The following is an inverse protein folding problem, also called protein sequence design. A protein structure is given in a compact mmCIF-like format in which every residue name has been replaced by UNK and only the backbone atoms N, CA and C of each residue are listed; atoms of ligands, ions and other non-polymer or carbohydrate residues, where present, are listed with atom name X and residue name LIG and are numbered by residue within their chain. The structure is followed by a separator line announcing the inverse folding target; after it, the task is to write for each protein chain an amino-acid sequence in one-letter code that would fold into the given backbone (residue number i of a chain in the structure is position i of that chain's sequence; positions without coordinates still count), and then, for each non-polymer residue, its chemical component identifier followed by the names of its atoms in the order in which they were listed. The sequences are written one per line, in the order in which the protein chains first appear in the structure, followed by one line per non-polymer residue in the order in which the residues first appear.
data_IF_391000241587
#
_entry.id   IF_391000241587
#
_cell.length_a   1.000
_cell.length_b   1.000
_cell.length_c   1.000
_cell.angle_alpha   90.00
_cell.angle_beta   90.00
_cell.angle_gamma   90.00
#
_symmetry.space_group_name_H-M   'P 1'
#
loop_
_entity.id
_entity.type
_entity.pdbx_description
1 polymer ?
#
# COMPACT_ATOMS: atom_id res chain seq x y z
N UNK A 1 -14.51 -0.39 -15.56
CA UNK A 1 -14.43 -0.57 -13.82
C UNK A 1 -14.02 0.82 -13.57
N UNK A 2 -14.88 1.65 -13.10
CA UNK A 2 -14.41 2.55 -12.65
C UNK A 2 -13.94 2.32 -10.94
N UNK A 3 -12.75 3.36 -10.62
CA UNK A 3 -12.48 3.51 -9.58
C UNK A 3 -12.98 4.81 -8.98
N UNK A 4 -13.61 4.53 -7.66
CA UNK A 4 -13.70 5.81 -6.94
C UNK A 4 -13.55 5.42 -5.49
N UNK A 5 -12.94 6.70 -4.73
CA UNK A 5 -12.72 6.21 -3.39
C UNK A 5 -12.67 7.48 -2.60
N UNK A 6 -13.52 7.81 -1.78
CA UNK A 6 -13.87 8.93 -0.52
C UNK A 6 -13.05 9.70 -0.11
N UNK A 7 -13.17 10.85 -0.22
CA UNK A 7 -12.46 11.66 0.54
C UNK A 7 -13.40 12.03 2.26
N UNK A 8 -13.31 11.69 3.34
CA UNK A 8 -13.79 11.94 4.25
C UNK A 8 -14.02 13.84 4.54
N UNK A 9 -15.49 14.05 4.20
CA UNK A 9 -15.80 15.15 4.57
C UNK A 9 -16.14 15.43 5.95
N UNK A 10 -15.73 16.05 6.93
CA UNK A 10 -15.96 16.60 8.28
C UNK A 10 -15.79 18.38 8.17
N UNK A 11 -17.07 18.86 8.29
CA UNK A 11 -17.28 20.23 8.34
C UNK A 11 -18.02 20.07 9.94
N UNK A 12 -17.76 21.38 10.73
CA UNK A 12 -17.23 22.57 10.36
C UNK A 12 -16.88 23.04 11.82
N UNK A 13 -15.97 24.05 12.18
CA UNK A 13 -16.10 25.20 12.50
C UNK A 13 -15.24 26.03 12.65
N UNK A 14 -15.63 27.51 12.66
CA UNK A 14 -15.07 28.45 12.17
C UNK A 14 -13.72 29.05 13.21
N UNK A 15 -12.84 30.22 12.56
CA UNK A 15 -11.63 30.59 13.18
C UNK A 15 -11.82 31.24 14.55
N UNK A 16 -10.60 30.87 15.01
CA UNK A 16 -10.02 31.64 16.12
C UNK A 16 -8.63 31.84 16.48
N UNK A 17 -7.68 32.42 16.43
CA UNK A 17 -6.58 32.48 16.60
C UNK A 17 -6.21 32.55 18.25
N UNK A 18 -5.60 32.10 18.75
CA UNK A 18 -4.84 31.99 19.85
C UNK A 18 -3.68 31.33 19.93
N UNK A 19 -2.15 32.17 20.05
CA UNK A 19 -0.81 31.87 20.82
C UNK A 19 0.01 30.20 20.89
N UNK A 20 1.12 30.40 20.97
CA UNK A 20 1.92 29.50 21.33
C UNK A 20 2.52 29.55 22.40
N UNK A 21 1.45 29.18 23.44
CA UNK A 21 2.05 28.82 25.19
C UNK A 21 2.28 27.50 25.61
N UNK A 22 3.56 26.72 25.78
CA UNK A 22 3.09 25.82 26.69
C UNK A 22 2.05 24.49 26.22
N UNK A 23 3.11 23.59 25.42
CA UNK A 23 2.61 21.86 25.17
C UNK A 23 3.28 21.39 26.58
N UNK A 24 2.76 20.99 27.87
CA UNK A 24 2.75 20.03 28.68
C UNK A 24 2.40 18.97 27.82
N UNK A 25 3.04 17.94 27.64
CA UNK A 25 2.53 16.39 27.26
C UNK A 25 1.71 16.08 28.40
N UNK A 26 0.09 16.10 28.44
CA UNK A 26 -0.50 15.03 28.84
C UNK A 26 -0.33 13.93 28.24
N UNK A 27 0.50 12.95 29.42
CA UNK A 27 0.27 11.62 29.65
C UNK A 27 -0.87 11.20 29.58
N UNK A 28 -1.42 10.49 28.18
CA UNK A 28 -2.50 9.98 27.87
C UNK A 28 -2.17 8.48 28.97
N UNK A 29 -2.83 8.79 30.59
CA UNK A 29 -2.01 7.17 31.56
C UNK A 29 -2.85 5.89 31.06
N UNK A 30 -3.40 5.87 29.54
CA UNK A 30 -3.59 4.82 29.07
C UNK A 30 -2.92 4.06 27.87
N UNK A 31 -1.68 5.25 27.85
CA UNK A 31 -0.95 4.69 26.69
C UNK A 31 -0.31 3.38 27.24
N UNK A 32 -0.56 2.30 26.22
CA UNK A 32 0.25 0.68 26.58
C UNK A 32 2.00 0.60 26.98
N UNK A 33 2.75 0.31 27.77
CA UNK A 33 3.99 0.57 27.57
C UNK A 33 4.80 0.77 26.62
N UNK A 34 6.00 1.02 26.16
CA UNK A 34 6.73 0.88 25.28
C UNK A 34 7.09 -0.27 24.79
N UNK A 35 6.94 -1.40 26.14
CA UNK A 35 7.30 -2.65 25.96
C UNK A 35 6.14 -3.63 25.92
N UNK A 36 4.91 -3.01 26.06
CA UNK A 36 3.90 -3.85 25.95
C UNK A 36 3.73 -5.21 25.08
N UNK A 37 3.97 -6.38 24.96
CA UNK A 37 3.59 -7.24 24.16
C UNK A 37 2.42 -6.93 23.33
N UNK A 38 2.78 -6.71 21.78
CA UNK A 38 2.00 -6.34 20.80
C UNK A 38 0.88 -7.33 20.72
N UNK A 39 -0.39 -6.35 20.71
CA UNK A 39 -1.86 -7.12 20.43
C UNK A 39 -1.03 -8.75 19.55
N UNK A 40 -2.30 -8.92 19.30
CA UNK A 40 -1.91 -10.44 18.26
C UNK A 40 -2.24 -9.77 17.00
N UNK A 41 -3.06 -8.70 17.21
CA UNK A 41 -3.16 -8.41 15.33
C UNK A 41 -1.85 -7.20 14.79
N UNK A 42 -1.17 -6.71 15.89
CA UNK A 42 0.02 -5.93 15.41
C UNK A 42 1.20 -6.64 15.39
N UNK A 43 1.39 -8.78 15.43
CA UNK A 43 2.35 -9.11 15.22
C UNK A 43 2.86 -9.06 14.67
N UNK A 44 4.20 -8.66 14.03
CA UNK A 44 5.30 -9.13 13.16
C UNK A 44 5.49 -10.61 13.02
N UNK A 45 5.15 -11.29 13.29
CA UNK A 45 4.55 -12.95 13.19
C UNK A 45 3.88 -13.36 12.09
N UNK A 46 2.92 -12.45 11.98
CA UNK A 46 1.88 -12.55 10.75
C UNK A 46 2.59 -12.65 9.45
N UNK A 47 2.12 -13.69 8.87
CA UNK A 47 1.96 -14.01 7.25
C UNK A 47 1.38 -13.35 6.67
N UNK A 48 0.31 -12.71 6.95
CA UNK A 48 -0.59 -11.91 5.69
C UNK A 48 -1.52 -11.01 6.77
N UNK A 49 -1.33 -9.50 6.28
CA UNK A 49 -2.17 -8.44 6.74
C UNK A 49 -2.78 -7.99 5.88
N UNK A 50 -4.50 -7.86 6.31
CA UNK A 50 -5.65 -7.34 5.44
C UNK A 50 -6.77 -7.23 6.42
N UNK A 51 -7.39 -6.15 5.44
CA UNK A 51 -8.68 -5.66 6.08
C UNK A 51 -9.68 -6.06 5.57
N UNK A 52 -10.98 -7.05 5.70
CA UNK A 52 -12.16 -6.99 5.26
C UNK A 52 -13.20 -5.86 6.11
N UNK A 53 -13.91 -4.51 5.40
CA UNK A 53 -14.63 -4.06 6.30
C UNK A 53 -16.13 -4.87 5.65
N UNK A 54 -16.83 -4.37 6.58
CA UNK A 54 -18.57 -4.88 6.33
C UNK A 54 -19.35 -4.51 4.55
N UNK A 55 -18.93 -3.09 4.68
CA UNK A 55 -19.53 -3.02 3.47
C UNK A 55 -19.06 -3.66 2.27
N UNK A 56 -18.17 -4.59 1.99
CA UNK A 56 -17.40 -5.58 1.22
C UNK A 56 -16.37 -5.11 0.42
N UNK A 57 -15.79 -3.81 1.03
CA UNK A 57 -14.14 -3.14 0.90
C UNK A 57 -13.15 -4.20 1.31
N UNK A 58 -12.12 -4.92 0.63
CA UNK A 58 -10.64 -5.40 0.79
C UNK A 58 -9.94 -4.77 0.97
N UNK A 59 -8.62 -4.75 1.76
CA UNK A 59 -7.69 -3.97 1.85
C UNK A 59 -6.64 -4.73 2.01
N UNK A 60 -5.64 -5.78 1.28
CA UNK A 60 -3.92 -6.56 1.29
C UNK A 60 -3.25 -5.20 1.57
N UNK A 61 -2.60 -5.47 2.76
CA UNK A 61 -1.23 -4.66 2.93
C UNK A 61 -0.18 -5.04 3.20
N UNK A 62 -0.11 -6.57 2.49
CA UNK A 62 0.90 -7.45 2.27
C UNK A 62 1.56 -8.95 3.51
N UNK A 63 2.47 -9.09 3.58
CA UNK A 63 3.45 -9.88 4.40
C UNK A 63 4.57 -10.76 4.22
N UNK A 64 5.46 -10.67 5.36
CA UNK A 64 6.72 -11.78 4.86
C UNK A 64 6.58 -13.57 3.69
N UNK A 65 5.34 -13.70 3.21
CA UNK A 65 5.07 -14.51 2.81
C UNK A 65 5.38 -14.62 1.54
N UNK A 66 5.56 -14.99 0.68
CA UNK A 66 5.63 -15.29 -1.40
C UNK A 66 4.22 -14.62 -1.62
N UNK A 67 4.43 -13.32 -2.17
CA UNK A 67 3.18 -12.77 -2.89
C UNK A 67 2.48 -13.20 -3.48
N UNK A 68 2.59 -14.59 -4.03
CA UNK A 68 1.89 -15.59 -5.11
C UNK A 68 1.01 -16.28 -4.07
N UNK A 69 1.46 -16.69 -2.97
CA UNK A 69 0.61 -17.53 -2.17
C UNK A 69 -0.19 -16.44 -0.86
N UNK A 70 0.75 -15.04 -1.04
CA UNK A 70 -0.82 -14.01 -0.33
C UNK A 70 -1.81 -13.96 -0.83
N UNK A 71 -1.45 -13.32 -2.35
CA UNK A 71 -2.88 -13.06 -2.96
C UNK A 71 -3.69 -14.02 -3.37
N UNK A 72 -3.17 -15.27 -3.40
CA UNK A 72 -4.16 -16.65 -3.64
C UNK A 72 -4.95 -16.87 -2.39
N UNK A 73 -4.30 -16.93 -1.40
CA UNK A 73 -5.67 -16.86 0.04
C UNK A 73 -6.06 -15.89 0.03
N UNK A 74 -5.66 -14.43 0.40
CA UNK A 74 -6.51 -13.31 0.16
C UNK A 74 -7.55 -12.94 -0.88
N UNK A 75 -7.09 -13.54 -2.00
CA UNK A 75 -8.37 -13.68 -3.31
C UNK A 75 -9.58 -14.94 -2.64
N UNK A 76 -8.79 -16.01 -2.22
CA UNK A 76 -10.03 -17.07 -1.95
C UNK A 76 -10.59 -16.64 -1.18
N UNK A 77 -10.48 -15.95 -0.15
CA UNK A 77 -10.84 -15.03 1.35
C UNK A 77 -12.04 -14.36 0.73
N UNK A 78 -12.02 -13.29 -0.18
CA UNK A 78 -12.76 -12.05 -0.25
C UNK A 78 -13.61 -12.82 -1.43
N UNK A 79 -13.14 -13.98 -1.84
CA UNK A 79 -14.80 -14.55 -2.86
C UNK A 79 -15.84 -15.29 -1.93
N UNK A 80 -14.94 -15.98 -0.51
CA UNK A 80 -15.75 -16.49 0.11
C UNK A 80 -17.09 -15.75 1.40
N UNK A 81 -16.43 -14.59 1.39
CA UNK A 81 -16.85 -13.47 2.12
C UNK A 81 -17.31 -12.26 1.14
N UNK A 82 -17.52 -12.63 0.16
CA UNK A 82 -18.70 -11.74 -1.50
C UNK A 82 -17.88 -10.54 -1.21
N UNK A 83 -16.46 -10.09 -1.27
CA UNK A 83 -16.10 -8.92 -0.85
C UNK A 83 -16.46 -8.24 -2.68
N UNK A 84 -16.73 -7.17 -2.74
CA UNK A 84 -16.98 -5.64 -3.86
C UNK A 84 -16.04 -5.51 -4.31
N UNK A 85 -14.98 -4.92 -3.76
CA UNK A 85 -13.81 -4.26 -4.29
C UNK A 85 -12.48 -4.93 -3.53
N UNK A 86 -11.57 -4.73 -4.24
CA UNK A 86 -10.32 -5.37 -2.79
C UNK A 86 -9.22 -4.14 -3.72
N UNK A 87 -8.21 -3.88 -2.71
CA UNK A 87 -7.37 -3.62 -3.28
C UNK A 87 -5.91 -4.23 -2.29
N UNK A 88 -4.80 -3.63 -3.41
CA UNK A 88 -3.28 -4.42 -2.66
C UNK A 88 -2.32 -3.31 -2.53
N UNK A 89 -2.00 -2.97 -1.55
CA UNK A 89 -1.14 -2.13 -0.93
C UNK A 89 0.33 -2.68 -1.89
N UNK A 90 0.87 -2.64 -2.35
CA UNK A 90 2.54 -2.79 -3.25
C UNK A 90 3.28 -2.04 -2.82
N UNK A 91 4.13 -2.39 -1.85
CA UNK A 91 5.58 -1.38 -1.42
C UNK A 91 6.43 -2.04 -1.93
N UNK A 92 6.52 -3.12 -2.47
CA UNK A 92 7.96 -3.78 -3.21
C UNK A 92 9.09 -3.30 -3.85
N UNK A 93 9.88 -2.31 -3.01
CA UNK A 93 10.96 -1.75 -3.54
C UNK A 93 12.61 -2.85 -2.93
N UNK A 94 13.72 -2.59 -4.03
CA UNK A 94 14.89 -3.48 -4.09
C UNK A 94 16.02 -2.43 -4.18
N UNK A 95 16.96 -1.50 -3.18
CA UNK A 95 17.70 -0.86 -3.67
C UNK A 95 16.77 0.29 -4.56
N UNK A 96 16.09 0.77 -4.68
CA UNK A 96 15.42 2.03 -5.27
C UNK A 96 14.68 1.86 -6.27
N UNK A 97 14.97 0.68 -6.18
CA UNK A 97 14.24 -0.11 -8.13
C UNK A 97 12.70 -0.79 -7.57
N UNK A 98 11.64 0.22 -7.40
CA UNK A 98 10.00 -0.01 -7.47
C UNK A 98 9.56 -1.43 -8.54
N UNK A 99 9.69 -2.55 -7.78
CA UNK A 99 9.92 -4.10 -8.42
C UNK A 99 8.02 -4.18 -9.31
N UNK A 100 7.09 -3.24 -9.16
CA UNK A 100 5.90 -3.19 -9.60
C UNK A 100 5.98 -3.14 -10.70
N UNK A 101 6.96 -1.96 -11.53
CA UNK A 101 7.42 -1.30 -12.43
C UNK A 101 8.12 -2.33 -13.61
N UNK A 102 9.06 -2.69 -12.52
CA UNK A 102 10.16 -3.24 -13.24
C UNK A 102 8.88 -4.78 -14.10
N UNK A 103 8.74 -5.56 -13.34
CA UNK A 103 7.48 -6.43 -13.22
C UNK A 103 6.30 -5.52 -14.03
N UNK A 104 5.83 -4.88 -13.89
CA UNK A 104 4.92 -4.25 -15.00
C UNK A 104 5.30 -4.27 -16.76
N UNK A 105 6.98 -3.46 -16.92
CA UNK A 105 7.35 -3.48 -17.70
C UNK A 105 8.03 -4.79 -18.24
N UNK A 106 7.99 -5.88 -17.73
CA UNK A 106 8.76 -7.46 -18.28
C UNK A 106 7.54 -7.95 -18.80
N UNK A 107 6.69 -8.36 -18.13
CA UNK A 107 5.71 -9.14 -18.70
C UNK A 107 4.24 -8.52 -18.57
N UNK A 108 3.87 -7.19 -18.91
CA UNK A 108 2.63 -6.26 -19.44
C UNK A 108 1.75 -6.02 -18.41
N UNK A 109 2.15 -6.84 -17.31
CA UNK A 109 1.06 -7.05 -16.23
C UNK A 109 1.67 -6.71 -14.91
N UNK A 110 1.30 -6.07 -13.96
CA UNK A 110 0.95 -6.25 -12.38
C UNK A 110 1.26 -7.80 -12.28
N UNK A 111 2.02 -7.59 -10.97
CA UNK A 111 2.46 -9.20 -10.43
C UNK A 111 1.11 -10.00 -9.76
N UNK A 112 -0.06 -8.54 -9.27
CA UNK A 112 -0.94 -9.39 -8.60
C UNK A 112 -2.07 -9.69 -10.20
N UNK A 113 -1.68 -9.01 -11.52
CA UNK A 113 -2.73 -9.07 -13.13
C UNK A 113 -2.99 -10.66 -13.10
N UNK A 114 -2.00 -11.57 -12.28
CA UNK A 114 -3.05 -12.79 -12.24
C UNK A 114 -4.20 -13.69 -11.68
N UNK A 115 -4.70 -13.22 -10.75
CA UNK A 115 -5.52 -13.28 -10.29
C UNK A 115 -7.01 -12.38 -10.81
N UNK A 116 -6.37 -11.24 -12.02
CA UNK A 116 -7.50 -10.47 -12.70
C UNK A 116 -7.67 -9.09 -12.57
N UNK A 117 -6.77 -8.83 -10.92
CA UNK A 117 -6.34 -7.31 -10.25
C UNK A 117 -5.78 -6.49 -11.14
N UNK A 118 -6.09 -5.19 -11.60
CA UNK A 118 -5.29 -4.33 -12.54
C UNK A 118 -4.62 -3.22 -11.61
N UNK A 119 -3.94 -2.37 -12.36
CA UNK A 119 -3.55 -1.08 -11.54
C UNK A 119 -5.12 -0.02 -11.04
N UNK A 120 -4.99 0.10 -9.68
CA UNK A 120 -6.07 0.62 -9.61
C UNK A 120 -5.26 2.12 -8.83
N UNK A 121 -5.59 2.51 -7.88
CA UNK A 121 -5.10 3.91 -7.47
C UNK A 121 -3.58 3.42 -6.90
N UNK A 122 -2.56 4.66 -7.61
CA UNK A 122 -1.37 4.33 -6.70
C UNK A 122 -1.50 5.53 -5.61
N UNK A 123 -0.24 5.55 -4.68
CA UNK A 123 0.00 6.73 -3.35
C UNK A 123 -0.38 7.92 -4.61
N UNK A 124 -0.75 9.08 -3.38
CA UNK A 124 -0.22 10.09 -4.03
C UNK A 124 -0.96 10.79 -5.25
N UNK A 125 -1.59 10.26 -5.79
CA UNK A 125 -2.79 10.39 -6.65
C UNK A 125 -2.36 10.30 -8.30
N UNK A 126 -0.83 9.41 -8.16
CA UNK A 126 -0.84 8.96 -9.61
C UNK A 126 -1.66 8.32 -10.44
N UNK A 127 -1.80 9.22 -11.70
CA UNK A 127 -2.90 8.52 -12.55
C UNK A 127 -2.04 7.46 -13.15
N UNK A 128 -3.35 6.76 -13.57
CA UNK A 128 -2.87 6.00 -14.68
C UNK A 128 -1.97 5.80 -15.57
N UNK A 129 -1.99 7.30 -16.38
CA UNK A 129 -1.08 7.69 -17.66
C UNK A 129 -0.16 7.69 -17.00
N UNK A 130 0.42 8.29 -15.63
CA UNK A 130 1.96 8.36 -15.08
C UNK A 130 2.52 7.50 -14.81
N UNK A 131 1.62 6.47 -14.02
CA UNK A 131 1.94 4.88 -14.06
C UNK A 131 2.34 3.99 -15.42
N UNK A 132 1.52 4.68 -16.50
CA UNK A 132 1.80 3.93 -17.80
C UNK A 132 2.98 4.52 -18.88
N UNK A 133 3.35 5.88 -18.18
CA UNK A 133 4.59 6.29 -18.49
C UNK A 133 5.98 6.00 -17.77
N UNK A 134 5.53 5.64 -16.49
CA UNK A 134 6.91 5.36 -15.82
C UNK A 134 7.07 3.77 -16.25
N UNK A 135 6.27 2.44 -16.24
CA UNK A 135 6.52 1.74 -16.88
C UNK A 135 7.29 1.57 -18.36
N UNK A 136 6.64 2.65 -19.21
CA UNK A 136 7.10 2.74 -20.52
C UNK A 136 8.53 3.42 -20.15
N UNK A 137 8.77 4.47 -19.46
CA UNK A 137 9.99 4.92 -19.37
C UNK A 137 10.80 3.61 -18.69
N UNK A 138 10.63 2.90 -17.70
CA UNK A 138 11.62 1.65 -17.67
C UNK A 138 12.17 0.54 -18.52
N UNK A 139 10.57 0.51 -19.45
CA UNK A 139 10.71 -0.56 -20.75
C UNK A 139 11.92 0.18 -21.60
N UNK A 140 11.95 1.24 -21.81
CA UNK A 140 12.65 1.82 -22.48
C UNK A 140 14.35 2.30 -22.35
N UNK A 141 14.55 2.14 -20.83
CA UNK A 141 15.53 2.33 -20.86
C UNK A 141 16.86 1.44 -20.70
N UNK A 142 18.11 2.01 -21.14
CA UNK A 142 19.39 1.18 -21.10
C UNK A 142 19.48 0.39 -19.55
N UNK A 143 19.67 -0.94 -20.43
CA UNK A 143 20.05 -2.22 -18.67
C UNK A 143 21.28 -1.55 -17.75
N UNK A 144 21.69 -0.52 -18.36
CA UNK A 144 22.79 0.06 -17.66
C UNK A 144 22.27 1.03 -16.47
N UNK A 145 21.30 1.80 -16.91
CA UNK A 145 20.74 2.63 -16.07
C UNK A 145 19.68 1.75 -15.07
N UNK A 146 19.20 0.89 -15.56
CA UNK A 146 17.84 -0.22 -15.06
C UNK A 146 19.57 -0.73 -13.82
N UNK A 147 20.62 -0.77 -13.61
CA UNK A 147 21.32 -1.55 -13.05
C UNK A 147 21.88 -0.51 -12.10
N UNK A 148 21.77 0.86 -12.56
CA UNK A 148 22.38 1.78 -11.36
C UNK A 148 20.89 2.25 -10.22
N UNK A 149 19.82 1.79 -10.63
CA UNK A 149 18.80 1.76 -10.36
C UNK A 149 18.30 0.71 -8.86
N UNK A 150 19.58 -0.44 -8.72
CA UNK A 150 19.56 -1.25 -7.93
C UNK A 150 21.06 -1.18 -6.65
N UNK A 151 21.61 -0.06 -7.13
CA UNK A 151 22.38 0.81 -6.54
C UNK A 151 22.45 1.80 -5.76
N UNK A 152 21.32 2.31 -5.78
CA UNK A 152 20.29 3.01 -5.13
C UNK A 152 20.14 3.06 -3.37
N UNK A 153 20.23 3.43 -1.99
CA UNK A 153 20.19 3.06 -1.25
C UNK A 153 18.85 3.51 -0.67
N UNK A 154 18.11 2.93 -0.32
CA UNK A 154 16.49 3.60 0.39
C UNK A 154 16.66 3.90 1.36
N UNK A 155 16.19 5.59 1.27
CA UNK A 155 16.19 6.04 2.66
C UNK A 155 15.18 5.48 3.43
N UNK A 156 16.36 5.08 4.90
CA UNK A 156 15.69 4.80 6.23
C UNK A 156 14.87 5.93 6.88
#
# INVERSE_FOLDING_TARGET
MNAEIWVEELLAAGPGALALDSLTVESDGNAAPFNAPASVFDSQAHCLHGVLHANGYGHLNGGPLDGRRVVGLWDSLCRLLGAREVSVEDVSNKEGMLLRLLHTAAFGRTWYGKWGYQFGRAPYNIQAAHYKAAVQAVRDAPLVDLLMDFQAVDPQ
#
